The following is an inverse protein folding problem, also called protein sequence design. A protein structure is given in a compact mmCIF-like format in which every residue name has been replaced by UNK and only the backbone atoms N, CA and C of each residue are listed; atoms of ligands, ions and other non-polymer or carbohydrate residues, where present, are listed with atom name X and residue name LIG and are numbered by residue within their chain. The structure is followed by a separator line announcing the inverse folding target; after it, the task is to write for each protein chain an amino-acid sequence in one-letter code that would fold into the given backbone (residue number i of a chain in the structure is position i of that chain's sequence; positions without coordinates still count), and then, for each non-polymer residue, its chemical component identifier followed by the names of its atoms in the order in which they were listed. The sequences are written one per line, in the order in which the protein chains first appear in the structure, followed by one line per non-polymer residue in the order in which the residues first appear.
data_IF_711833821284
#
_entry.id   IF_711833821284
#
_cell.length_a   1.000
_cell.length_b   1.000
_cell.length_c   1.000
_cell.angle_alpha   90.00
_cell.angle_beta   90.00
_cell.angle_gamma   90.00
#
_symmetry.space_group_name_H-M   'P 1'
#
loop_
_entity.id
_entity.type
_entity.pdbx_description
1 polymer ?
#
# COMPACT_ATOMS: atom_id res chain seq x y z
N UNK A 1 -51.57 -22.33 -20.72
CA UNK A 1 -50.93 -21.35 -20.83
C UNK A 1 -50.42 -20.29 -19.72
N UNK A 2 -49.89 -20.83 -18.42
CA UNK A 2 -49.46 -20.27 -17.36
C UNK A 2 -48.59 -20.71 -16.65
N UNK A 3 -47.46 -21.46 -17.36
CA UNK A 3 -46.00 -21.98 -16.07
C UNK A 3 -44.69 -21.98 -17.07
N UNK A 4 -44.58 -21.66 -17.85
CA UNK A 4 -43.02 -21.42 -18.69
C UNK A 4 -42.39 -19.69 -18.80
N UNK A 5 -42.99 -18.99 -17.60
CA UNK A 5 -42.69 -17.60 -17.68
C UNK A 5 -41.55 -17.55 -16.35
N UNK A 6 -42.20 -18.35 -15.42
CA UNK A 6 -41.20 -18.48 -14.13
C UNK A 6 -39.98 -18.69 -13.82
N UNK A 7 -38.99 -19.61 -14.79
CA UNK A 7 -38.20 -20.48 -14.92
C UNK A 7 -36.76 -19.19 -15.31
N UNK A 8 -37.35 -18.50 -16.55
CA UNK A 8 -36.17 -17.65 -16.62
C UNK A 8 -35.90 -16.35 -15.87
N UNK A 9 -37.05 -16.21 -15.04
CA UNK A 9 -36.71 -15.21 -13.87
C UNK A 9 -35.74 -15.56 -12.45
N UNK A 10 -35.51 -16.93 -12.44
CA UNK A 10 -34.81 -17.50 -11.29
C UNK A 10 -33.67 -17.54 -11.62
N UNK A 11 -33.25 -17.54 -13.04
CA UNK A 11 -31.76 -18.18 -13.67
C UNK A 11 -31.19 -16.45 -13.45
N UNK A 12 -32.02 -15.29 -13.48
CA UNK A 12 -31.34 -14.24 -13.75
C UNK A 12 -30.83 -14.05 -12.40
N UNK A 13 -31.16 -13.78 -11.50
CA UNK A 13 -30.30 -13.71 -9.69
C UNK A 13 -29.41 -14.44 -9.18
N UNK A 14 -29.21 -15.81 -10.00
CA UNK A 14 -27.67 -16.28 -9.84
C UNK A 14 -26.27 -15.55 -10.21
N UNK A 15 -26.71 -14.39 -10.85
CA UNK A 15 -25.42 -13.69 -11.51
C UNK A 15 -25.01 -12.71 -11.01
N UNK A 16 -25.50 -12.34 -9.57
CA UNK A 16 -25.08 -11.08 -8.55
C UNK A 16 -23.34 -11.82 -9.18
N UNK A 17 -22.78 -10.94 -9.68
CA UNK A 17 -21.92 -11.18 -9.65
C UNK A 17 -20.95 -10.99 -8.16
N UNK A 18 -19.80 -12.15 -8.04
CA UNK A 18 -18.96 -11.85 -7.00
C UNK A 18 -17.97 -11.37 -7.90
N UNK A 19 -17.98 -10.48 -8.19
CA UNK A 19 -16.96 -9.65 -9.20
C UNK A 19 -15.35 -9.76 -8.25
N UNK A 20 -14.52 -10.12 -8.96
CA UNK A 20 -13.38 -10.62 -8.23
C UNK A 20 -13.40 -9.53 -7.22
N UNK A 21 -12.57 -8.83 -5.91
CA UNK A 21 -12.22 -8.69 -5.10
C UNK A 21 -11.13 -7.86 -6.13
N UNK A 22 -11.01 -6.25 -6.50
CA UNK A 22 -10.42 -5.91 -7.35
C UNK A 22 -8.73 -5.92 -6.33
N UNK A 23 -7.66 -6.51 -7.06
CA UNK A 23 -6.66 -6.64 -5.99
C UNK A 23 -5.73 -5.56 -5.74
N UNK A 24 -5.36 -5.08 -4.83
CA UNK A 24 -5.15 -3.45 -4.55
C UNK A 24 -3.37 -3.71 -4.76
N UNK A 25 -3.47 -2.81 -5.98
CA UNK A 25 -1.36 -2.61 -5.79
C UNK A 25 -1.27 -1.65 -4.90
N UNK A 26 0.06 -1.72 -4.45
CA UNK A 26 0.58 -1.44 -4.21
C UNK A 26 0.52 0.16 -4.46
N UNK A 27 1.02 1.17 -3.26
CA UNK A 27 0.46 2.80 -3.90
C UNK A 27 1.93 3.42 -4.48
N UNK A 28 1.94 4.13 -5.25
CA UNK A 28 2.45 4.87 -5.99
C UNK A 28 2.68 6.28 -5.80
N UNK A 29 3.34 6.89 -6.57
CA UNK A 29 3.12 8.88 -5.94
C UNK A 29 5.05 9.09 -5.79
N UNK A 30 4.69 10.55 -5.56
CA UNK A 30 5.60 11.36 -4.93
C UNK A 30 5.02 12.15 -3.48
N UNK A 31 6.03 11.42 -2.63
CA UNK A 31 5.73 12.09 -1.05
C UNK A 31 7.22 12.40 -0.82
N UNK A 32 6.40 13.96 -0.01
CA UNK A 32 7.40 14.53 1.35
C UNK A 32 7.29 13.63 2.57
N UNK A 33 8.54 13.57 2.99
CA UNK A 33 8.92 12.95 4.61
C UNK A 33 8.26 14.40 5.35
N UNK A 34 7.53 13.85 6.39
CA UNK A 34 7.26 14.92 7.04
C UNK A 34 7.27 14.85 8.50
N UNK A 35 7.95 13.66 9.27
CA UNK A 35 8.25 13.22 10.33
C UNK A 35 8.55 12.13 9.72
N UNK A 36 9.75 11.68 10.80
CA UNK A 36 10.90 10.62 10.93
C UNK A 36 10.62 9.85 12.14
N UNK A 37 10.25 8.42 12.09
CA UNK A 37 9.95 7.42 13.82
C UNK A 37 10.72 6.74 13.39
N UNK A 38 11.54 6.24 12.42
CA UNK A 38 11.97 5.26 11.94
C UNK A 38 13.78 5.38 13.21
N UNK A 39 13.65 5.12 13.86
CA UNK A 39 14.90 5.01 15.16
C UNK A 39 16.27 3.74 15.09
N UNK A 40 15.87 3.00 13.57
CA UNK A 40 17.27 2.02 13.39
C UNK A 40 17.88 2.25 12.53
N UNK A 41 17.40 2.76 10.82
CA UNK A 41 17.88 3.10 10.01
C UNK A 41 18.20 4.43 9.80
N UNK A 42 17.30 5.27 10.30
CA UNK A 42 17.19 6.73 10.03
C UNK A 42 17.57 6.90 8.07
N UNK A 43 17.07 6.55 7.49
CA UNK A 43 17.16 6.49 5.94
C UNK A 43 16.83 7.69 5.12
N UNK A 44 15.71 8.18 5.68
CA UNK A 44 15.14 9.78 5.38
C UNK A 44 14.99 10.63 6.60
N UNK A 45 15.52 11.79 6.08
CA UNK A 45 15.05 12.61 6.82
C UNK A 45 13.82 13.83 6.70
N UNK A 46 13.21 14.45 7.48
CA UNK A 46 12.18 15.38 7.53
C UNK A 46 12.56 16.43 6.31
N UNK A 47 11.53 16.42 5.68
CA UNK A 47 11.82 17.13 3.88
C UNK A 47 12.00 16.80 3.00
N UNK A 48 12.71 15.24 2.86
CA UNK A 48 12.83 14.68 1.92
C UNK A 48 11.72 14.23 1.04
N UNK A 49 12.47 14.17 -0.24
CA UNK A 49 11.60 13.38 -0.96
C UNK A 49 11.67 12.05 -1.91
N UNK A 50 10.51 11.19 -1.93
CA UNK A 50 10.50 10.15 -2.29
C UNK A 50 9.13 9.70 -3.48
N UNK A 51 10.01 8.90 -4.21
CA UNK A 51 9.24 8.80 -5.55
C UNK A 51 9.32 7.52 -5.88
N UNK A 52 7.99 6.79 -5.25
CA UNK A 52 7.67 5.02 -5.69
C UNK A 52 7.20 5.34 -7.00
N UNK A 53 7.52 4.44 -7.29
CA UNK A 53 7.13 3.44 -8.99
C UNK A 53 7.36 1.83 -8.60
N UNK A 54 6.32 1.75 -9.49
CA UNK A 54 7.03 -0.39 -9.67
C UNK A 54 7.69 -0.12 -10.86
N UNK A 55 7.93 0.59 -12.06
CA UNK A 55 9.74 0.55 -13.12
C UNK A 55 10.55 1.20 -12.37
N UNK A 56 10.57 2.59 -11.81
CA UNK A 56 11.86 2.68 -11.25
C UNK A 56 12.18 2.43 -9.15
N UNK A 57 11.60 1.72 -8.78
CA UNK A 57 11.47 1.37 -7.51
C UNK A 57 10.95 2.65 -6.74
N UNK A 58 12.07 3.04 -5.63
CA UNK A 58 11.57 3.77 -4.53
C UNK A 58 13.14 5.21 -4.93
N UNK A 59 12.59 6.32 -5.60
CA UNK A 59 14.28 7.25 -5.69
C UNK A 59 14.22 8.08 -4.12
N UNK A 60 14.94 8.66 -3.71
CA UNK A 60 15.27 9.83 -2.40
C UNK A 60 16.24 10.62 -3.19
N UNK A 61 15.08 11.63 -2.60
CA UNK A 61 16.05 13.15 -3.12
C UNK A 61 16.22 13.75 -2.04
N UNK A 62 17.14 14.49 -1.62
CA UNK A 62 17.07 15.31 -0.95
C UNK A 62 17.79 16.63 -1.14
N UNK A 63 16.85 17.81 -0.43
CA UNK A 63 17.40 19.44 -0.97
C UNK A 63 17.16 19.23 -2.84
N UNK A 64 16.40 18.59 -3.50
CA UNK A 64 16.08 18.74 -4.84
C UNK A 64 17.46 17.30 -5.81
N UNK A 65 18.48 16.64 -4.87
CA UNK A 65 19.25 16.02 -5.46
C UNK A 65 18.70 14.65 -5.35
N UNK A 66 19.36 13.71 -6.36
CA UNK A 66 18.62 12.56 -6.20
C UNK A 66 20.24 12.00 -5.17
N UNK A 67 19.65 10.81 -4.18
CA UNK A 67 20.65 10.69 -2.92
C UNK A 67 20.71 9.38 -3.25
N UNK A 68 19.71 8.53 -3.11
CA UNK A 68 19.72 7.14 -3.66
C UNK A 68 18.72 6.66 -4.22
N UNK A 69 18.68 5.44 -4.80
CA UNK A 69 17.63 4.39 -5.71
C UNK A 69 17.54 2.96 -4.99
N UNK A 70 16.50 2.95 -4.38
CA UNK A 70 16.19 1.30 -3.15
C UNK A 70 15.36 0.62 -4.35
N UNK A 71 15.99 -0.52 -4.94
CA UNK A 71 15.35 -1.64 -5.17
C UNK A 71 13.69 -2.35 -4.64
N UNK A 72 12.55 -1.96 -5.11
CA UNK A 72 11.53 -2.55 -4.69
C UNK A 72 10.89 -3.33 -5.22
N UNK A 73 10.48 -4.97 -4.75
CA UNK A 73 9.05 -5.70 -5.65
C UNK A 73 8.33 -5.45 -5.02
N UNK A 74 7.22 -5.54 -5.65
CA UNK A 74 6.05 -5.38 -5.20
C UNK A 74 5.46 -6.92 -4.89
N UNK A 75 4.65 -7.10 -3.66
CA UNK A 75 4.06 -8.23 -3.35
C UNK A 75 2.93 -8.35 -2.64
N UNK A 76 2.29 -9.12 -2.38
CA UNK A 76 1.27 -9.08 -1.03
C UNK A 76 1.45 -10.27 -0.14
N UNK A 77 1.30 -9.67 0.94
CA UNK A 77 1.40 -10.49 2.36
C UNK A 77 -0.31 -10.71 3.14
N UNK A 78 -0.18 -11.58 3.89
CA UNK A 78 -1.30 -11.86 4.96
C UNK A 78 -1.18 -11.29 5.90
N UNK A 79 -1.66 -10.15 6.71
CA UNK A 79 -2.08 -9.97 7.69
C UNK A 79 -3.15 -9.95 8.63
N UNK A 80 -2.66 -10.64 9.69
CA UNK A 80 -3.48 -10.82 10.81
C UNK A 80 -4.01 -9.64 11.69
N UNK A 81 -4.98 -9.96 12.04
CA UNK A 81 -6.17 -8.65 12.98
C UNK A 81 -6.80 -9.33 13.87
N UNK A 82 -6.53 -8.83 15.59
CA UNK A 82 -7.54 -9.92 16.39
C UNK A 82 -8.75 -8.30 15.91
N UNK A 83 -9.89 -8.80 15.87
CA UNK A 83 -11.38 -7.41 16.36
C UNK A 83 -11.46 -8.13 17.59
N UNK A 84 -12.00 -6.86 18.03
CA UNK A 84 -12.37 -6.18 19.00
C UNK A 84 -13.63 -7.15 19.63
N UNK A 85 -13.81 -7.65 20.52
CA UNK A 85 -14.79 -8.59 20.74
C UNK A 85 -14.75 -8.20 22.52
N UNK A 86 -16.48 -8.78 22.70
CA UNK A 86 -16.90 -8.85 24.67
C UNK A 86 -16.06 -9.87 25.22
N UNK A 87 -16.36 -11.31 24.43
CA UNK A 87 -15.71 -12.24 25.46
C UNK A 87 -14.16 -13.12 24.46
N UNK A 88 -13.41 -13.52 24.99
CA UNK A 88 -12.53 -14.44 24.41
C UNK A 88 -12.92 -15.63 24.06
N UNK A 89 -12.38 -16.69 23.39
CA UNK A 89 -11.73 -16.03 22.14
C UNK A 89 -12.23 -14.88 20.98
N UNK A 90 -11.39 -13.89 21.15
CA UNK A 90 -11.73 -13.01 19.83
C UNK A 90 -11.87 -13.34 18.07
N UNK A 91 -12.37 -13.15 17.24
CA UNK A 91 -12.26 -13.74 15.94
C UNK A 91 -11.08 -12.51 15.39
N UNK A 92 -10.24 -13.82 14.59
CA UNK A 92 -8.96 -13.28 13.87
C UNK A 92 -9.39 -12.73 12.47
N UNK A 93 -9.14 -11.66 11.80
CA UNK A 93 -9.71 -11.28 11.00
C UNK A 93 -8.31 -11.30 9.89
N UNK A 94 -7.95 -12.42 8.66
CA UNK A 94 -7.04 -12.32 7.85
C UNK A 94 -7.14 -11.56 6.85
N UNK A 95 -6.53 -10.80 6.29
CA UNK A 95 -6.52 -10.01 5.18
C UNK A 95 -5.56 -9.65 4.20
N UNK A 96 -5.52 -9.78 3.06
CA UNK A 96 -3.96 -9.47 2.20
C UNK A 96 -3.50 -7.93 2.09
N UNK A 97 -2.43 -8.01 2.13
CA UNK A 97 -1.94 -5.84 2.47
C UNK A 97 -1.11 -5.90 1.26
N UNK A 98 -1.14 -5.47 0.12
CA UNK A 98 -0.22 -4.92 -0.70
C UNK A 98 0.95 -3.73 -0.26
N UNK A 99 2.02 -4.40 -0.34
CA UNK A 99 3.88 -4.77 0.14
C UNK A 99 4.50 -3.99 -1.20
N UNK A 100 5.93 -3.57 -0.68
CA UNK A 100 6.46 -3.79 -1.21
C UNK A 100 7.68 -4.14 -0.62
N UNK A 101 8.53 -5.13 -0.84
CA UNK A 101 9.95 -5.72 -0.63
C UNK A 101 10.86 -5.02 -0.47
N UNK A 102 11.78 -4.56 0.47
CA UNK A 102 13.11 -3.03 0.21
C UNK A 102 13.92 -4.39 0.23
N UNK A 103 14.46 -4.74 -0.97
CA UNK A 103 16.05 -5.54 -0.53
C UNK A 103 17.23 -5.37 0.28
N UNK A 104 17.20 -3.90 0.03
CA UNK A 104 18.61 -2.82 0.73
C UNK A 104 17.93 -3.06 2.55
N UNK A 105 17.07 -3.06 2.68
CA UNK A 105 16.22 -3.32 4.03
C UNK A 105 15.99 -4.49 4.65
N UNK A 106 16.15 -5.48 3.97
CA UNK A 106 15.63 -6.83 4.39
C UNK A 106 13.89 -6.18 5.55
N UNK A 107 13.15 -6.13 4.85
CA UNK A 107 11.65 -5.22 5.16
C UNK A 107 10.61 -5.25 4.05
N UNK A 108 9.52 -5.98 4.72
CA UNK A 108 8.45 -5.58 3.70
C UNK A 108 7.91 -3.87 4.18
N UNK A 109 7.47 -3.43 3.05
CA UNK A 109 7.17 -1.53 3.38
C UNK A 109 5.96 -1.39 2.85
N UNK A 110 5.26 -0.77 3.78
CA UNK A 110 3.38 -0.63 3.40
C UNK A 110 3.38 0.90 2.93
N UNK A 111 3.11 1.29 1.64
CA UNK A 111 2.68 2.65 1.50
C UNK A 111 1.35 2.68 2.03
N UNK A 112 0.54 3.33 3.09
CA UNK A 112 -1.05 3.92 3.24
C UNK A 112 -0.82 4.75 2.75
N UNK A 113 -1.98 5.17 1.63
CA UNK A 113 -2.54 6.56 1.31
C UNK A 113 -3.62 7.57 1.87
N UNK A 114 -3.83 7.72 2.00
CA UNK A 114 -5.31 8.60 2.72
C UNK A 114 -5.18 10.32 2.40
N UNK A 115 -6.25 10.40 2.22
CA UNK A 115 -6.84 12.00 1.74
C UNK A 115 -5.88 13.09 2.17
N UNK A 116 -5.57 12.75 3.66
CA UNK A 116 -4.78 13.99 4.51
C UNK A 116 -3.74 14.16 4.47
N UNK A 117 -3.18 12.34 4.79
CA UNK A 117 -2.00 11.80 5.26
C UNK A 117 -1.89 10.38 4.90
N UNK A 118 0.04 10.54 4.23
CA UNK A 118 0.39 8.97 4.44
C UNK A 118 1.47 8.27 5.00
N UNK A 119 1.36 6.99 5.31
CA UNK A 119 2.32 7.10 6.04
C UNK A 119 3.56 5.71 5.29
N UNK A 120 4.15 5.68 6.10
CA UNK A 120 5.58 3.76 5.58
C UNK A 120 5.59 3.38 6.61
N UNK A 121 5.24 2.38 6.99
CA UNK A 121 5.25 1.28 7.69
C UNK A 121 6.64 -0.12 7.33
N UNK A 122 6.35 -0.23 8.43
CA UNK A 122 7.37 -1.69 7.80
C UNK A 122 7.62 -2.88 8.96
N UNK A 123 7.65 -4.02 7.91
CA UNK A 123 7.49 -5.15 8.89
C UNK A 123 8.92 -6.11 8.68
N UNK A 124 9.46 -6.88 9.18
CA UNK A 124 10.45 -7.80 9.18
C UNK A 124 9.85 -8.62 7.68
N UNK A 125 11.33 -9.22 7.33
CA UNK A 125 11.49 -10.33 6.38
C UNK A 125 10.98 -11.06 6.39
N UNK A 126 10.94 -12.29 7.86
CA UNK A 126 11.22 -13.35 8.63
C UNK A 126 9.81 -13.69 8.57
N UNK A 127 8.77 -12.94 7.86
CA UNK A 127 8.14 -13.59 7.13
C UNK A 127 7.89 -14.51 6.24
N UNK A 128 7.69 -16.21 6.40
CA UNK A 128 7.96 -16.94 5.69
C UNK A 128 6.91 -16.53 4.29
N UNK A 129 6.72 -15.67 3.32
CA UNK A 129 5.69 -15.98 2.24
C UNK A 129 4.94 -17.08 2.16
N UNK A 130 6.47 -18.42 2.19
CA UNK A 130 5.62 -19.61 1.61
C UNK A 130 5.34 -20.47 2.55
N UNK A 131 5.34 -20.32 3.82
CA UNK A 131 5.00 -20.71 5.27
C UNK A 131 3.36 -20.40 4.79
N UNK A 132 2.75 -19.69 4.17
CA UNK A 132 1.29 -19.27 4.42
C UNK A 132 0.64 -18.82 5.89
N UNK A 133 1.83 -18.49 6.32
CA UNK A 133 1.38 -17.89 8.16
C UNK A 133 1.60 -16.49 8.36
N UNK A 134 -0.24 -15.91 8.94
CA UNK A 134 0.06 -14.25 8.28
C UNK A 134 0.80 -13.98 9.07
N UNK A 135 0.95 -12.36 9.19
CA UNK A 135 2.01 -11.48 10.23
C UNK A 135 1.00 -11.04 10.71
N UNK A 136 1.35 -11.05 12.10
CA UNK A 136 -0.02 -9.74 13.07
C UNK A 136 0.48 -8.57 12.86
N UNK A 137 -0.72 -8.24 12.75
CA UNK A 137 -0.60 -6.20 12.75
C UNK A 137 0.42 -5.50 13.28
N UNK A 138 0.32 -6.28 15.02
CA UNK A 138 1.16 -5.51 15.74
C UNK A 138 3.07 -5.41 15.67
N UNK A 139 3.27 -6.40 14.32
CA UNK A 139 4.45 -6.43 13.96
C UNK A 139 5.06 -5.51 12.92
N UNK A 140 4.01 -4.68 13.13
CA UNK A 140 4.09 -3.59 11.92
C UNK A 140 4.74 -1.93 12.55
N UNK A 141 5.77 -1.68 12.27
CA UNK A 141 6.61 -0.24 12.82
C UNK A 141 6.23 1.05 11.91
N UNK A 142 4.98 2.02 12.30
CA UNK A 142 5.49 3.21 11.43
C UNK A 142 7.11 3.74 11.47
N UNK A 143 7.18 3.74 10.67
CA UNK A 143 8.59 4.88 10.31
C UNK A 143 9.16 6.09 9.69
N UNK A 144 7.68 6.11 8.87
CA UNK A 144 7.73 7.61 8.18
C UNK A 144 6.34 8.11 8.17
N UNK A 145 5.98 9.68 8.12
CA UNK A 145 4.99 10.34 7.91
C UNK A 145 4.97 11.14 6.81
N UNK A 146 4.46 10.60 5.77
CA UNK A 146 5.07 11.21 4.41
C UNK A 146 3.42 12.10 4.36
N UNK A 147 3.58 13.05 3.20
CA UNK A 147 2.93 13.81 2.45
C UNK A 147 2.16 13.62 1.28
N UNK A 148 1.57 13.28 0.46
CA UNK A 148 1.81 13.25 -0.67
C UNK A 148 1.79 15.09 -1.75
N UNK A 149 2.69 14.92 -2.60
CA UNK A 149 2.88 16.30 -3.23
C UNK A 149 2.60 15.81 -4.78
N UNK A 150 1.27 16.19 -5.12
CA UNK A 150 0.08 15.81 -6.11
C UNK A 150 1.49 15.65 -7.44
N UNK A 151 1.18 14.73 -7.89
CA UNK A 151 1.36 14.38 -9.77
C UNK A 151 -0.12 14.85 -10.17
N UNK A 152 -0.63 16.39 -9.99
CA UNK A 152 -1.66 16.71 -11.38
C UNK A 152 -0.26 17.29 -11.95
N UNK A 153 -0.81 16.71 -13.49
CA UNK A 153 -0.03 17.50 -14.44
C UNK A 153 -0.41 18.62 -14.86
N UNK A 154 0.26 19.44 -14.55
CA UNK A 154 0.93 21.11 -14.67
C UNK A 154 1.35 20.98 -16.10
N UNK A 155 0.21 21.48 -17.06
CA UNK A 155 0.17 21.78 -18.28
C UNK A 155 1.17 23.56 -18.03
N UNK A 156 2.02 23.28 -18.57
CA UNK A 156 3.00 24.41 -18.92
C UNK A 156 2.19 25.08 -19.79
N UNK A 157 1.05 25.63 -20.21
CA UNK A 157 1.04 26.67 -20.96
C UNK A 157 1.52 27.95 -21.12
N UNK A 158 2.80 27.77 -21.26
CA UNK A 158 3.71 28.77 -21.71
C UNK A 158 3.50 29.55 -23.37
N UNK A 159 2.31 29.72 -23.83
CA UNK A 159 1.88 30.61 -24.83
C UNK A 159 2.03 32.21 -24.54
N UNK A 160 3.31 32.34 -24.85
CA UNK A 160 3.55 33.63 -25.32
C UNK A 160 4.42 33.63 -26.43
N UNK A 161 3.63 34.08 -27.63
CA UNK A 161 4.06 34.22 -28.93
C UNK A 161 4.02 35.95 -28.81
N UNK A 162 5.53 35.83 -29.48
CA UNK A 162 5.69 37.52 -30.07
C UNK A 162 6.14 37.08 -31.42
#
# INVERSE_FOLDING_TARGET
MKTAILLVCLMAFIQTMAQPAKQRQPVTGRFRVTEAMDTVFHLFKTGDMLDVSLQKGLRHYRNGKLVSTYKIIPATIKVKKVAPCLKPPCPELVHDVPVYYAGALNRYIELDDLSSKSYLYAAPEDYNTQSGQPLREGQWALWYVLKKTGGKSSFIGHGKAR
#
